data_IF_880267913046
#
_entry.id   IF_880267913046
#
_cell.length_a   1.000
_cell.length_b   1.000
_cell.length_c   1.000
_cell.angle_alpha   90.00
_cell.angle_beta   90.00
_cell.angle_gamma   90.00
#
_symmetry.space_group_name_H-M   'P 1'
#
loop_
_entity.id
_entity.type
_entity.pdbx_description
1 polymer ?
#
# COMPACT_ATOMS: atom_id res chain seq x y z
N UNK A 1 -29.03 14.18 -18.48
CA UNK A 1 -29.52 14.70 -17.14
C UNK A 1 -30.92 14.63 -17.25
N UNK A 2 -31.22 13.65 -16.45
CA UNK A 2 -33.00 13.04 -16.20
C UNK A 2 -33.22 14.58 -15.02
N UNK A 3 -33.91 15.28 -15.61
CA UNK A 3 -34.66 16.03 -14.67
C UNK A 3 -35.92 15.26 -14.40
N UNK A 4 -35.90 15.48 -12.83
CA UNK A 4 -37.14 14.78 -12.47
C UNK A 4 -36.51 13.94 -10.84
N UNK A 5 -34.95 13.41 -10.82
CA UNK A 5 -35.30 12.98 -8.98
C UNK A 5 -34.67 14.22 -8.35
N UNK A 6 -35.39 14.22 -7.10
CA UNK A 6 -35.33 14.76 -5.78
C UNK A 6 -34.39 14.53 -5.48
N UNK A 7 -33.04 15.36 -5.05
CA UNK A 7 -31.77 15.69 -4.64
C UNK A 7 -32.19 15.29 -2.74
N UNK A 8 -31.78 14.03 -2.79
CA UNK A 8 -31.60 13.74 -1.32
C UNK A 8 -30.35 14.28 -0.71
N UNK A 9 -30.14 15.46 0.64
CA UNK A 9 -29.01 15.61 1.42
C UNK A 9 -29.01 14.30 2.05
N UNK A 10 -27.83 13.87 2.22
CA UNK A 10 -27.59 13.12 3.68
C UNK A 10 -26.28 13.46 4.18
N UNK A 11 -26.02 14.12 5.36
CA UNK A 11 -25.38 13.66 6.38
C UNK A 11 -24.20 12.54 6.82
N UNK A 12 -23.33 12.63 6.85
CA UNK A 12 -22.44 11.46 7.25
C UNK A 12 -21.61 11.90 8.22
N UNK A 13 -21.02 11.10 8.91
CA UNK A 13 -20.29 11.36 10.14
C UNK A 13 -19.00 10.88 10.40
N UNK A 14 -18.98 9.83 9.29
CA UNK A 14 -17.99 9.02 8.71
C UNK A 14 -18.18 8.83 7.29
N UNK A 15 -16.95 8.09 6.82
CA UNK A 15 -16.96 6.93 5.61
C UNK A 15 -15.89 6.20 5.84
N UNK A 16 -16.20 4.74 5.66
CA UNK A 16 -15.42 3.50 5.72
C UNK A 16 -14.73 3.75 4.13
N UNK A 17 -13.92 3.43 3.42
CA UNK A 17 -13.34 3.57 2.57
C UNK A 17 -12.58 2.22 2.41
N UNK A 18 -13.17 1.42 1.27
CA UNK A 18 -12.76 0.31 0.83
C UNK A 18 -13.08 0.20 -0.79
N UNK A 19 -12.01 1.37 -1.23
CA UNK A 19 -11.68 1.23 -2.48
C UNK A 19 -10.34 0.81 -2.76
N UNK A 20 -9.97 0.03 -3.63
CA UNK A 20 -8.94 -0.34 -4.08
C UNK A 20 -8.19 0.09 -5.49
N UNK A 21 -7.28 0.28 -5.38
CA UNK A 21 -6.28 1.50 -6.10
C UNK A 21 -6.51 2.85 -6.90
N UNK A 22 -5.91 3.35 -7.78
CA UNK A 22 -6.71 4.67 -7.75
C UNK A 22 -7.88 4.94 -8.53
N UNK A 23 -8.61 5.40 -8.15
CA UNK A 23 -8.59 6.82 -6.35
C UNK A 23 -8.69 6.34 -5.61
N UNK A 24 -8.69 5.48 -5.39
CA UNK A 24 -9.50 4.69 -3.77
C UNK A 24 -8.04 4.62 -3.04
N UNK A 25 -6.72 4.13 -3.51
CA UNK A 25 -5.49 3.84 -2.65
C UNK A 25 -4.65 4.90 -2.82
N UNK A 26 -4.82 6.07 -3.54
CA UNK A 26 -3.59 6.63 -4.26
C UNK A 26 -3.75 7.80 -3.14
N UNK A 27 -4.41 8.51 -2.53
CA UNK A 27 -5.12 9.95 -2.02
C UNK A 27 -5.83 10.57 -2.27
N UNK A 28 -6.40 10.31 -4.00
CA UNK A 28 -7.10 11.14 -4.45
C UNK A 28 -8.30 11.13 -3.54
N UNK A 29 -9.23 9.99 -3.07
CA UNK A 29 -10.13 9.92 -2.34
C UNK A 29 -10.16 10.31 -1.03
N UNK A 30 -9.16 10.33 -0.14
CA UNK A 30 -8.87 11.16 0.63
C UNK A 30 -8.83 12.57 0.73
N UNK A 31 -8.09 13.30 -0.41
CA UNK A 31 -8.31 14.27 -0.40
C UNK A 31 -9.29 15.08 -0.45
N UNK A 32 -10.52 14.52 -1.15
CA UNK A 32 -11.89 15.08 -1.58
C UNK A 32 -12.24 15.07 0.13
N UNK A 33 -12.10 14.07 0.97
CA UNK A 33 -13.17 13.87 1.72
C UNK A 33 -12.05 14.72 3.31
N UNK A 34 -11.14 15.28 2.90
CA UNK A 34 -10.09 15.95 3.97
C UNK A 34 -10.73 17.46 3.47
N UNK A 35 -10.79 17.83 2.23
CA UNK A 35 -11.53 19.13 1.46
C UNK A 35 -12.82 19.44 2.28
N UNK A 36 -13.68 18.04 2.58
CA UNK A 36 -15.04 18.25 2.44
C UNK A 36 -15.26 17.86 3.56
N UNK A 37 -14.18 18.22 4.59
CA UNK A 37 -14.37 18.04 6.36
C UNK A 37 -14.65 16.83 6.82
N UNK A 38 -15.15 15.55 5.93
CA UNK A 38 -15.74 13.91 6.50
C UNK A 38 -14.61 13.38 6.88
N UNK A 39 -14.62 12.76 7.96
CA UNK A 39 -14.11 11.65 8.38
C UNK A 39 -14.18 10.73 7.46
N UNK A 40 -12.80 9.97 7.29
CA UNK A 40 -12.81 8.72 7.06
C UNK A 40 -11.69 7.62 7.53
N UNK A 41 -12.21 6.50 6.98
CA UNK A 41 -11.15 5.12 7.96
C UNK A 41 -9.93 4.99 6.90
N UNK A 42 -9.26 4.58 7.12
CA UNK A 42 -7.59 4.53 6.30
C UNK A 42 -6.38 4.83 6.15
N UNK A 43 -6.25 4.77 5.29
CA UNK A 43 -4.64 5.97 5.00
C UNK A 43 -5.28 7.18 4.97
N UNK A 44 -4.19 8.17 5.25
CA UNK A 44 -3.67 9.75 5.22
C UNK A 44 -3.83 9.86 3.34
N UNK A 45 -3.92 11.33 2.58
CA UNK A 45 -3.31 11.32 1.84
C UNK A 45 -1.84 11.15 1.65
N UNK A 46 -0.82 11.26 2.38
CA UNK A 46 0.60 11.08 2.40
C UNK A 46 0.67 9.44 2.86
N UNK A 47 -0.32 9.10 3.75
CA UNK A 47 -0.08 7.41 3.24
C UNK A 47 -0.53 6.76 2.36
N UNK A 48 -1.47 7.08 1.64
CA UNK A 48 -2.04 6.50 0.26
C UNK A 48 -1.16 6.91 -0.82
N UNK A 49 -0.39 8.07 -0.74
CA UNK A 49 0.27 8.13 -2.16
C UNK A 49 1.61 7.26 -1.93
N UNK A 50 1.91 7.33 -0.89
CA UNK A 50 3.07 6.68 -0.27
C UNK A 50 3.09 5.06 -0.44
N UNK A 51 2.00 4.40 0.21
CA UNK A 51 1.54 2.94 -0.22
C UNK A 51 1.55 2.67 -1.81
N UNK A 52 0.71 3.44 -2.27
CA UNK A 52 0.48 2.85 -4.01
C UNK A 52 1.76 3.30 -4.44
N UNK A 53 2.95 4.07 -4.09
CA UNK A 53 4.17 4.34 -5.22
C UNK A 53 5.11 3.08 -4.77
N UNK A 54 5.74 1.95 -5.36
CA UNK A 54 6.36 0.96 -5.06
C UNK A 54 7.87 1.32 -5.14
N UNK A 55 7.92 2.56 -5.81
CA UNK A 55 9.62 3.27 -5.55
C UNK A 55 9.84 4.22 -4.56
N UNK A 56 8.83 4.83 -4.30
CA UNK A 56 8.92 5.73 -2.99
C UNK A 56 8.89 4.79 -2.04
N UNK A 57 7.76 3.83 -2.04
CA UNK A 57 8.15 3.08 -0.72
C UNK A 57 8.94 2.21 -0.17
N UNK A 58 9.81 1.68 -0.95
CA UNK A 58 10.86 0.88 -1.00
C UNK A 58 12.27 1.64 -0.47
N UNK A 59 11.98 3.20 -0.93
CA UNK A 59 12.78 3.60 -0.62
C UNK A 59 13.02 4.31 0.79
N UNK A 60 11.97 4.31 1.61
CA UNK A 60 11.43 4.93 2.52
C UNK A 60 11.75 3.52 3.31
N UNK A 61 11.31 2.15 3.05
CA UNK A 61 11.61 1.24 3.84
C UNK A 61 13.57 0.92 3.89
N UNK A 62 14.29 1.14 2.77
CA UNK A 62 15.66 0.92 2.90
C UNK A 62 16.05 2.16 3.55
N UNK A 63 15.70 3.57 3.37
CA UNK A 63 16.63 4.09 4.35
C UNK A 63 15.90 4.10 5.67
N UNK A 64 14.63 3.18 6.20
CA UNK A 64 14.58 3.23 7.72
C UNK A 64 15.87 2.12 7.82
N UNK A 65 16.57 1.33 7.11
CA UNK A 65 17.20 0.49 7.21
C UNK A 65 16.48 -0.91 7.38
N UNK A 66 15.57 -1.40 6.77
CA UNK A 66 14.60 -2.39 6.80
C UNK A 66 15.32 -3.20 5.10
N UNK A 67 15.69 -4.42 5.44
CA UNK A 67 15.45 -5.25 3.83
C UNK A 67 14.90 -5.08 2.53
N UNK A 68 14.81 -4.57 1.64
CA UNK A 68 13.77 -4.87 0.45
C UNK A 68 15.00 -5.51 -0.73
N UNK A 69 14.67 -5.92 -1.85
CA UNK A 69 14.87 -6.14 -2.29
C UNK A 69 15.34 -4.53 -3.65
N UNK A 70 16.63 -4.86 -4.11
CA UNK A 70 17.10 -3.72 -4.62
C UNK A 70 16.03 -3.13 -5.99
N UNK A 71 15.69 -1.92 -6.02
CA UNK A 71 14.92 -1.64 -7.10
C UNK A 71 15.29 -0.41 -7.79
N UNK A 72 15.15 0.09 -9.58
CA UNK A 72 15.55 1.04 -9.81
C UNK A 72 14.12 1.36 -10.57
N UNK A 73 14.11 2.65 -11.39
CA UNK A 73 13.11 3.20 -11.75
C UNK A 73 13.73 2.81 -13.27
N UNK A 74 13.13 2.28 -14.48
CA UNK A 74 13.53 1.78 -15.60
C UNK A 74 12.93 3.04 -16.38
N UNK A 75 13.95 3.81 -17.38
CA UNK A 75 13.40 4.72 -18.13
C UNK A 75 14.54 4.50 -19.71
N UNK A 76 14.22 5.17 -20.70
CA UNK A 76 14.60 5.30 -21.85
C UNK A 76 15.95 6.16 -21.54
N UNK A 77 16.68 6.57 -20.30
CA UNK A 77 17.93 6.71 -20.19
C UNK A 77 19.05 5.94 -19.44
N UNK A 78 18.18 4.48 -18.81
CA UNK A 78 18.77 3.87 -18.06
C UNK A 78 19.39 2.93 -18.78
N UNK A 79 20.90 2.64 -18.68
CA UNK A 79 21.72 2.07 -19.82
C UNK A 79 22.53 0.46 -19.11
N UNK A 80 22.30 0.66 -17.72
CA UNK A 80 22.66 -0.62 -17.32
C UNK A 80 21.53 -0.88 -15.78
N UNK A 81 21.35 -1.95 -15.34
CA UNK A 81 20.94 -2.10 -13.58
C UNK A 81 22.16 -2.34 -12.98
N UNK A 82 21.88 -2.30 -11.72
CA UNK A 82 23.23 -2.51 -10.71
C UNK A 82 23.19 -4.16 -9.95
N UNK A 83 21.95 -4.49 -10.62
CA UNK A 83 21.97 -6.33 -10.48
C UNK A 83 21.37 -7.26 -11.61
N UNK A 84 21.86 -8.53 -11.82
CA UNK A 84 21.60 -9.31 -12.83
C UNK A 84 20.19 -9.47 -12.95
N UNK A 85 20.15 -9.98 -14.23
CA UNK A 85 18.68 -10.89 -14.40
C UNK A 85 18.46 -12.39 -13.74
N UNK A 86 17.28 -13.25 -13.94
CA UNK A 86 16.01 -12.68 -14.48
C UNK A 86 15.78 -11.28 -13.59
N UNK A 87 14.44 -10.90 -14.49
CA UNK A 87 14.18 -9.07 -13.95
C UNK A 87 12.48 -9.45 -13.67
N UNK A 88 11.91 -8.33 -12.39
CA UNK A 88 11.00 -8.73 -12.42
C UNK A 88 10.14 -7.04 -12.34
N UNK A 89 9.38 -6.31 -13.69
CA UNK A 89 8.98 -5.34 -14.13
C UNK A 89 8.00 -5.27 -13.36
N UNK A 90 7.29 -4.10 -12.67
CA UNK A 90 6.23 -3.90 -12.14
C UNK A 90 6.13 -2.06 -12.06
N UNK A 91 4.71 -1.90 -12.71
CA UNK A 91 3.95 -0.70 -12.43
C UNK A 91 4.35 -0.03 -11.58
N UNK A 92 4.59 1.36 -11.55
CA UNK A 92 5.73 2.41 -10.13
C UNK A 92 4.16 2.37 -9.68
N UNK A 93 3.22 2.67 -10.24
CA UNK A 93 1.77 2.72 -9.57
C UNK A 93 0.74 1.33 -9.88
N UNK A 94 0.05 1.02 -9.16
CA UNK A 94 -0.88 -0.01 -8.82
C UNK A 94 -1.20 -1.22 -8.76
N UNK A 95 -1.65 -1.96 -8.25
CA UNK A 95 -1.83 -3.62 -7.38
C UNK A 95 -2.22 -4.39 -7.83
N UNK A 96 -2.37 -5.86 -7.40
CA UNK A 96 -3.15 -7.19 -8.05
C UNK A 96 -2.29 -7.82 -8.70
N UNK A 97 -0.82 -7.41 -8.80
CA UNK A 97 0.16 -8.17 -9.86
C UNK A 97 -0.79 -7.65 -11.88
N UNK A 98 -0.83 -6.61 -11.65
CA UNK A 98 -1.46 -6.29 -12.96
C UNK A 98 -0.49 -5.33 -14.13
N UNK A 99 -0.24 -6.15 -14.70
CA UNK A 99 1.40 -5.61 -15.73
C UNK A 99 2.49 -5.80 -14.93
N UNK A 100 2.25 -6.90 -14.47
CA UNK A 100 3.65 -7.17 -14.39
C UNK A 100 4.27 -8.43 -15.29
N UNK A 101 5.45 -7.89 -15.93
CA UNK A 101 6.80 -9.18 -16.49
C UNK A 101 7.27 -9.57 -16.01
N UNK A 102 7.82 -10.51 -16.50
CA UNK A 102 9.47 -11.25 -16.04
C UNK A 102 9.91 -11.72 -17.32
N UNK A 103 11.13 -10.89 -17.00
CA UNK A 103 12.01 -11.01 -18.27
C UNK A 103 13.40 -11.47 -17.97
N UNK A 104 14.17 -12.61 -18.96
CA UNK A 104 15.62 -12.88 -18.63
C UNK A 104 16.37 -11.97 -18.70
N UNK A 105 16.35 -10.78 -19.32
CA UNK A 105 17.63 -9.78 -19.66
C UNK A 105 16.95 -8.31 -19.66
N UNK A 106 17.67 -7.36 -19.61
CA UNK A 106 17.96 -6.09 -19.67
C UNK A 106 17.82 -5.51 -20.84
N UNK A 107 18.28 -6.38 -22.17
CA UNK A 107 17.21 -5.81 -23.65
C UNK A 107 15.89 -5.63 -23.75
N UNK A 108 15.21 -7.12 -23.23
CA UNK A 108 14.05 -7.48 -23.43
C UNK A 108 13.20 -6.52 -22.42
N UNK A 109 13.90 -6.32 -20.81
CA UNK A 109 13.03 -5.30 -19.96
C UNK A 109 12.93 -3.61 -20.43
N UNK A 110 13.75 -3.04 -21.60
CA UNK A 110 13.84 -1.60 -22.28
C UNK A 110 12.84 -2.07 -23.02
N UNK A 111 12.51 -3.59 -24.14
CA UNK A 111 11.90 -3.63 -25.02
C UNK A 111 10.44 -3.27 -24.18
N UNK A 112 10.07 -4.47 -22.83
CA UNK A 112 8.99 -4.18 -21.92
C UNK A 112 8.32 -2.98 -21.91
N UNK A 113 9.38 -2.04 -21.61
CA UNK A 113 9.02 -0.34 -21.15
C UNK A 113 7.79 0.27 -22.12
N UNK A 114 8.23 0.21 -23.00
CA UNK A 114 7.80 1.02 -24.45
C UNK A 114 6.20 -0.06 -24.84
N UNK A 115 6.71 -1.40 -24.54
CA UNK A 115 5.63 -2.19 -25.14
C UNK A 115 4.33 -2.35 -23.79
N UNK A 116 4.62 -2.39 -22.90
CA UNK A 116 3.49 -1.90 -21.86
C UNK A 116 2.97 -1.39 -21.50
N UNK A 117 1.45 -1.06 -21.14
CA UNK A 117 0.74 0.01 -21.60
C UNK A 117 0.62 0.54 -19.65
N UNK A 118 1.35 -0.71 -19.18
CA UNK A 118 0.51 -0.13 -17.60
C UNK A 118 2.06 0.55 -16.82
N UNK A 119 3.28 0.63 -17.79
CA UNK A 119 4.34 1.70 -17.56
C UNK A 119 4.72 2.64 -17.73
N UNK A 120 3.21 3.50 -18.32
CA UNK A 120 2.98 4.59 -18.90
C UNK A 120 3.22 6.24 -17.60
N UNK A 121 3.20 4.95 -16.18
CA UNK A 121 3.40 6.25 -15.03
C UNK A 121 4.76 5.45 -14.47
N UNK A 122 5.21 5.05 -15.09
CA UNK A 122 6.59 4.51 -14.61
C UNK A 122 6.72 3.01 -14.49
N UNK A 123 7.75 2.49 -14.15
CA UNK A 123 8.35 1.04 -14.62
C UNK A 123 9.77 0.62 -13.14
N UNK A 124 9.26 0.35 -12.19
CA UNK A 124 10.35 -0.10 -11.11
C UNK A 124 10.54 -1.91 -11.70
N UNK A 125 11.72 -2.09 -11.36
CA UNK A 125 12.48 -3.04 -11.93
C UNK A 125 13.24 -3.67 -10.58
N UNK A 126 13.46 -4.83 -10.16
CA UNK A 126 14.05 -5.59 -9.53
C UNK A 126 14.57 -7.10 -9.80
N UNK A 127 15.49 -7.96 -9.13
CA UNK A 127 15.97 -9.28 -9.35
C UNK A 127 14.65 -9.87 -8.95
N UNK A 128 14.63 -10.72 -10.16
CA UNK A 128 13.23 -11.91 -9.72
C UNK A 128 13.72 -13.50 -9.48
N UNK A 129 13.20 -13.08 -8.29
CA UNK A 129 13.82 -14.19 -6.78
C UNK A 129 12.69 -15.36 -7.20
N UNK A 130 13.23 -16.44 -7.82
CA UNK A 130 12.13 -17.59 -8.02
C UNK A 130 12.19 -18.31 -6.33
N UNK A 131 13.12 -18.53 -5.60
CA UNK A 131 13.32 -18.98 -4.38
C UNK A 131 12.82 -18.33 -3.37
N UNK A 132 12.09 -16.94 -3.37
CA UNK A 132 10.94 -16.31 -2.63
C UNK A 132 9.48 -16.59 -2.79
N UNK A 133 9.12 -16.62 -1.81
CA UNK A 133 7.34 -16.76 -1.53
C UNK A 133 6.63 -15.71 -0.88
N UNK A 134 5.76 -15.67 -0.80
CA UNK A 134 4.96 -14.90 -0.23
C UNK A 134 4.59 -14.63 1.24
N UNK A 135 4.83 -14.19 1.68
CA UNK A 135 4.35 -13.37 3.12
C UNK A 135 3.80 -12.84 3.89
N UNK A 136 2.41 -12.67 4.28
CA UNK A 136 1.70 -11.17 5.01
C UNK A 136 1.20 -10.95 6.20
N UNK A 137 1.42 -10.02 6.50
CA UNK A 137 0.47 -9.29 7.69
C UNK A 137 0.13 -8.35 8.00
N UNK A 138 -1.27 -8.38 8.39
CA UNK A 138 -1.72 -7.47 8.57
C UNK A 138 -1.73 -6.61 10.02
N UNK A 139 -2.20 -5.41 10.23
CA UNK A 139 -2.06 -4.69 11.02
C UNK A 139 -3.25 -3.42 11.68
N UNK A 140 -3.65 -3.20 12.41
CA UNK A 140 -5.10 -1.96 11.98
C UNK A 140 -4.17 -1.58 13.67
N UNK A 141 -4.47 0.20 13.80
CA UNK A 141 -4.02 1.07 14.48
C UNK A 141 -4.83 1.76 15.61
N UNK A 142 -6.04 0.91 15.52
CA UNK A 142 -6.96 1.84 16.96
C UNK A 142 -7.86 0.06 17.28
N UNK A 143 -7.80 0.47 18.41
CA UNK A 143 -7.66 1.53 19.61
C UNK A 143 -6.25 1.50 20.07
N UNK A 144 -5.30 0.71 19.78
CA UNK A 144 -4.09 0.46 19.65
C UNK A 144 -3.50 -1.01 18.47
N UNK A 145 -2.14 -0.26 18.16
CA UNK A 145 -1.86 -1.27 17.31
C UNK A 145 -1.97 -2.77 17.80
N UNK A 146 -2.61 -3.36 16.50
CA UNK A 146 -1.95 -4.40 16.70
C UNK A 146 -2.01 -5.40 15.33
N UNK A 147 -1.14 -6.79 15.47
CA UNK A 147 -0.90 -7.25 14.24
C UNK A 147 -1.97 -8.14 14.27
N UNK A 148 -2.01 -9.00 12.71
CA UNK A 148 -2.36 -10.19 12.72
C UNK A 148 -1.39 -10.80 12.81
N UNK A 149 -2.30 -12.67 12.70
CA UNK A 149 -1.77 -13.80 12.80
C UNK A 149 -0.82 -13.32 10.83
N UNK A 150 0.31 -14.06 10.72
CA UNK A 150 1.02 -14.56 9.51
C UNK A 150 0.59 -15.16 8.47
N UNK A 151 0.08 -14.74 7.21
CA UNK A 151 -0.03 -16.08 6.08
C UNK A 151 1.12 -16.25 5.20
N UNK A 152 1.16 -17.69 4.89
CA UNK A 152 1.54 -17.86 3.93
C UNK A 152 0.79 -18.04 2.50
N UNK A 153 0.38 -17.49 1.26
CA UNK A 153 -1.01 -17.38 0.64
C UNK A 153 0.29 -18.86 -0.47
N UNK A 154 -0.68 -19.67 -0.71
CA UNK A 154 -0.67 -20.70 -1.58
C UNK A 154 -0.81 -20.50 -2.86
N UNK A 155 0.30 -20.56 -3.90
CA UNK A 155 0.22 -20.46 -5.92
C UNK A 155 -0.66 -21.73 -6.21
N UNK A 156 -2.20 -21.30 -6.49
CA UNK A 156 -2.48 -22.48 -7.45
C UNK A 156 -2.13 -22.99 -8.62
N UNK A 157 -1.18 -22.54 -9.23
CA UNK A 157 -0.21 -23.17 -10.12
C UNK A 157 0.77 -23.15 -9.93
N UNK A 158 1.82 -24.30 -10.06
CA UNK A 158 3.16 -25.26 -10.11
C UNK A 158 3.76 -23.77 -11.07
N UNK A 159 2.92 -23.26 -11.88
CA UNK A 159 3.82 -22.71 -13.68
C UNK A 159 3.45 -21.16 -13.56
N UNK A 160 2.78 -21.02 -12.12
CA UNK A 160 2.74 -19.44 -12.28
C UNK A 160 3.92 -18.69 -11.30
N UNK A 161 5.11 -18.37 -12.28
CA UNK A 161 5.91 -17.72 -11.91
C UNK A 161 5.72 -16.45 -10.60
N UNK A 162 4.36 -15.97 -11.00
CA UNK A 162 3.78 -14.81 -9.69
C UNK A 162 2.45 -15.29 -9.16
N UNK A 163 1.90 -14.73 -8.12
CA UNK A 163 0.43 -14.78 -7.62
C UNK A 163 0.08 -13.90 -8.50
N UNK A 164 -0.75 -14.36 -9.83
CA UNK A 164 -1.71 -13.62 -10.76
C UNK A 164 -2.59 -13.03 -9.49
N UNK A 165 -3.47 -12.35 -10.72
CA UNK A 165 -4.57 -11.94 -10.74
C UNK A 165 -5.98 -12.67 -10.35
N UNK A 166 -5.97 -13.69 -11.35
CA UNK A 166 -6.80 -14.49 -11.30
C UNK A 166 -6.90 -15.21 -10.02
N UNK A 167 -5.57 -15.60 -9.16
CA UNK A 167 -5.68 -16.54 -7.89
C UNK A 167 -5.63 -15.95 -7.01
N UNK A 168 -5.96 -14.07 -6.70
CA UNK A 168 -5.91 -13.27 -6.02
C UNK A 168 -7.70 -13.03 -5.67
N UNK A 169 -8.48 -12.98 -6.69
CA UNK A 169 -10.32 -12.66 -7.20
C UNK A 169 -10.95 -13.43 -8.25
N UNK A 170 -10.45 -14.51 -9.27
CA UNK A 170 -11.04 -15.03 -10.17
C UNK A 170 -11.71 -16.43 -10.17
N UNK A 171 -11.36 -17.12 -8.57
CA UNK A 171 -11.78 -18.07 -8.53
C UNK A 171 -12.70 -18.71 -8.21
N UNK A 172 -14.03 -17.59 -7.66
CA UNK A 172 -15.45 -17.63 -7.67
C UNK A 172 -15.85 -17.63 -5.83
N UNK A 173 -14.60 -18.21 -5.31
CA UNK A 173 -15.07 -18.21 -3.52
C UNK A 173 -14.26 -16.85 -2.88
N UNK A 174 -14.17 -15.67 -3.89
CA UNK A 174 -13.16 -14.83 -3.20
C UNK A 174 -11.73 -14.78 -2.14
N UNK A 175 -11.35 -14.00 -1.63
CA UNK A 175 -9.80 -14.11 -0.93
C UNK A 175 -10.07 -14.92 0.34
N UNK A 176 -11.44 -15.15 0.90
CA UNK A 176 -11.36 -15.64 1.64
C UNK A 176 -11.09 -17.33 2.12
N UNK A 177 -11.34 -18.28 0.51
CA UNK A 177 -10.92 -19.42 0.34
C UNK A 177 -10.21 -19.46 -0.58
N UNK A 178 -9.33 -18.76 -0.68
CA UNK A 178 -7.77 -18.95 -1.16
C UNK A 178 -7.19 -20.09 -0.04
N UNK A 179 -6.29 -20.59 -1.26
CA UNK A 179 -5.54 -21.65 -0.21
C UNK A 179 -4.42 -21.26 0.43
N UNK A 180 -3.84 -21.26 1.59
CA UNK A 180 -3.10 -20.35 2.02
C UNK A 180 -2.51 -21.52 3.84
N UNK A 181 -1.67 -21.31 4.03
CA UNK A 181 -1.25 -21.47 5.69
C UNK A 181 -1.45 -20.36 6.31
N UNK A 182 -1.73 -20.63 7.64
CA UNK A 182 -2.70 -19.19 8.09
C UNK A 182 -2.92 -20.20 9.75
N UNK A 183 -1.94 -19.59 10.91
CA UNK A 183 -0.50 -19.30 10.68
C UNK A 183 0.57 -19.83 10.08
N UNK A 184 1.69 -19.10 9.10
CA UNK A 184 2.38 -19.70 8.56
C UNK A 184 3.57 -20.52 9.28
N UNK A 185 4.48 -21.37 8.73
CA UNK A 185 5.32 -21.72 9.18
C UNK A 185 6.56 -21.03 9.32
N UNK A 186 6.49 -20.66 9.75
CA UNK A 186 7.90 -19.62 9.76
C UNK A 186 9.34 -20.19 10.03
N UNK A 187 10.25 -19.87 9.72
CA UNK A 187 11.90 -20.21 9.84
C UNK A 187 12.08 -19.25 11.51
N UNK A 188 13.29 -20.13 12.33
CA UNK A 188 13.69 -18.99 13.48
C UNK A 188 13.75 -18.04 13.89
N UNK A 189 13.00 -16.94 13.89
CA UNK A 189 13.32 -15.79 14.28
C UNK A 189 12.85 -15.18 13.57
N UNK A 190 11.84 -15.20 12.22
CA UNK A 190 11.23 -14.89 11.08
C UNK A 190 10.06 -14.38 11.66
N UNK A 191 9.52 -14.60 12.48
CA UNK A 191 7.97 -14.19 13.25
C UNK A 191 8.79 -12.36 13.70
N UNK A 192 9.16 -12.54 14.60
CA UNK A 192 9.50 -11.27 15.20
C UNK A 192 10.34 -10.39 14.81
N UNK A 193 11.03 -10.58 13.68
CA UNK A 193 11.49 -9.63 12.35
C UNK A 193 10.43 -9.17 11.26
N UNK A 194 9.64 -9.91 10.98
CA UNK A 194 8.32 -9.97 9.97
C UNK A 194 7.75 -8.52 11.19
N UNK A 195 7.26 -8.96 12.81
CA UNK A 195 6.59 -8.27 13.88
C UNK A 195 7.05 -6.96 13.86
N UNK A 196 8.22 -7.14 14.32
CA UNK A 196 9.20 -5.30 13.62
C UNK A 196 9.29 -4.72 13.02
N UNK A 197 9.57 -5.00 11.95
CA UNK A 197 9.20 -4.46 10.37
C UNK A 197 7.79 -4.13 9.97
N UNK A 198 6.87 -4.59 10.54
CA UNK A 198 5.16 -3.86 10.30
C UNK A 198 5.40 -3.31 11.63
N UNK A 199 5.85 -2.78 12.81
CA UNK A 199 5.98 -1.64 13.49
C UNK A 199 6.94 -0.85 13.13
N UNK A 200 7.41 -0.96 12.65
CA UNK A 200 8.41 0.01 11.88
C UNK A 200 7.59 1.08 10.67
N UNK A 201 7.24 -0.24 9.97
CA UNK A 201 6.58 0.33 8.41
C UNK A 201 5.40 0.70 9.37
N UNK A 202 4.95 0.76 9.89
CA UNK A 202 3.42 1.42 10.66
C UNK A 202 3.57 2.93 10.73
N UNK A 203 4.95 3.19 11.75
CA UNK A 203 5.10 4.41 11.74
C UNK A 203 5.67 5.22 10.63
N UNK A 204 6.59 4.49 9.64
CA UNK A 204 7.56 5.80 8.56
C UNK A 204 6.44 6.03 7.63
N UNK A 205 5.49 4.85 7.37
CA UNK A 205 4.50 5.50 6.38
C UNK A 205 3.09 5.85 7.38
N UNK A 206 3.23 6.22 7.77
CA UNK A 206 2.29 6.79 8.77
C UNK A 206 0.94 6.08 8.69
N UNK A 207 0.82 4.66 8.83
CA UNK A 207 -0.28 3.70 8.91
C UNK A 207 -1.77 4.30 9.41
N UNK A 208 -2.89 3.67 8.97
CA UNK A 208 -3.56 4.48 9.83
C UNK A 208 -4.75 3.16 9.36
N UNK A 209 -5.97 2.86 9.82
CA UNK A 209 -6.97 2.09 9.82
C UNK A 209 -6.05 1.06 9.91
N UNK A 210 -6.80 -0.13 8.51
CA UNK A 210 -5.97 -1.31 8.15
C UNK A 210 -5.28 -1.28 7.57
N UNK A 211 -3.78 -2.08 7.52
CA UNK A 211 -2.80 -2.43 6.43
C UNK A 211 -2.67 -3.53 6.30
N UNK A 212 -1.95 -4.26 5.52
CA UNK A 212 -1.13 -5.26 4.66
C UNK A 212 0.06 -5.00 4.45
N UNK A 213 1.38 -6.17 4.81
CA UNK A 213 2.35 -5.61 4.23
C UNK A 213 2.79 -6.86 3.67
N UNK A 214 3.23 -7.16 2.53
CA UNK A 214 3.59 -8.47 1.95
C UNK A 214 4.88 -8.47 1.78
N UNK A 215 5.38 -9.29 2.38
CA UNK A 215 7.00 -9.86 1.83
C UNK A 215 7.20 -10.83 0.90
N UNK A 216 8.52 -10.66 0.58
CA UNK A 216 9.51 -12.14 -0.21
C UNK A 216 10.43 -12.76 1.13
N UNK A 217 10.29 -13.89 1.14
CA UNK A 217 10.93 -14.63 1.85
C UNK A 217 11.42 -15.86 1.56
N UNK A 218 12.16 -16.15 1.99
CA UNK A 218 12.51 -17.84 2.05
C UNK A 218 13.35 -18.08 3.81
N UNK A 219 14.14 -19.69 3.82
CA UNK A 219 14.65 -19.61 5.38
C UNK A 219 15.33 -19.06 6.12
N UNK A 220 15.77 -18.42 4.98
CA UNK A 220 17.16 -17.39 5.52
C UNK A 220 16.85 -16.21 4.94
N UNK A 221 16.07 -15.64 4.47
CA UNK A 221 15.99 -14.38 4.08
C UNK A 221 14.71 -13.75 3.98
N UNK A 222 14.22 -12.26 4.14
CA UNK A 222 13.49 -11.65 4.17
C UNK A 222 13.81 -10.39 3.66
N UNK A 223 12.44 -9.60 2.61
CA UNK A 223 12.39 -8.59 1.81
C UNK A 223 11.04 -8.49 2.18
N UNK A 224 10.87 -6.65 2.80
CA UNK A 224 10.08 -5.78 3.03
C UNK A 224 9.51 -5.89 0.87
N UNK A 225 8.24 -6.45 0.35
CA UNK A 225 7.90 -6.10 -1.21
C UNK A 225 7.28 -4.81 -1.11
N UNK A 226 5.84 -4.55 -0.51
CA UNK A 226 4.73 -3.80 -0.92
C UNK A 226 4.11 -3.67 0.58
N UNK A 227 3.13 -2.22 0.43
CA UNK A 227 2.17 -2.07 1.41
C UNK A 227 0.98 -2.31 0.92
N UNK A 228 -0.34 -2.41 1.32
CA UNK A 228 -1.53 -2.46 0.98
C UNK A 228 -2.43 -1.72 2.26
N UNK A 229 -2.56 -0.47 1.96
CA UNK A 229 -3.17 0.66 2.92
C UNK A 229 -4.51 0.49 2.89
N UNK A 230 -5.18 -0.37 2.04
CA UNK A 230 -6.93 -0.59 1.79
C UNK A 230 -6.86 -1.90 1.24
N UNK A 231 -6.51 -2.84 2.44
CA UNK A 231 -6.56 -4.41 1.67
C UNK A 231 -7.54 -5.12 1.73
N UNK A 232 -7.51 -6.06 0.50
CA UNK A 232 -8.89 -6.50 0.26
C UNK A 232 -9.58 -7.14 1.41
N UNK A 233 -10.86 -7.16 1.44
CA UNK A 233 -11.83 -7.42 2.92
C UNK A 233 -11.00 -6.92 3.94
N UNK A 234 -10.51 -5.53 3.83
CA UNK A 234 -9.63 -5.16 4.98
C UNK A 234 -8.89 -6.53 5.61
N UNK A 235 -8.48 -7.31 5.15
CA UNK A 235 -7.92 -8.31 5.50
C UNK A 235 -8.18 -9.00 6.67
N UNK A 236 -9.17 -8.74 6.90
CA UNK A 236 -10.75 -9.49 8.47
C UNK A 236 -9.77 -10.97 8.24
N UNK A 237 -9.70 -12.17 7.54
CA UNK A 237 -9.61 -13.10 7.76
C UNK A 237 -8.22 -13.62 8.22
N UNK A 238 -7.02 -12.25 8.31
CA UNK A 238 -5.88 -12.97 9.06
C UNK A 238 -5.98 -12.69 10.45
N UNK A 239 -7.38 -11.71 10.69
CA UNK A 239 -7.41 -11.53 12.42
C UNK A 239 -7.74 -12.61 13.28
N UNK A 240 -7.34 -13.77 13.13
CA UNK A 240 -8.04 -15.32 13.88
C UNK A 240 -7.64 -15.31 15.03
N UNK A 241 -6.12 -14.84 15.94
CA UNK A 241 -5.69 -15.31 17.15
C UNK A 241 -4.70 -13.90 17.51
N UNK A 242 -5.53 -12.86 18.42
CA UNK A 242 -6.84 -13.02 18.81
C UNK A 242 -7.82 -12.84 18.07
N UNK A 243 -9.20 -13.61 17.80
CA UNK A 243 -10.08 -13.35 16.68
C UNK A 243 -10.57 -11.57 17.17
N UNK A 244 -10.49 -11.26 15.76
CA UNK A 244 -11.23 -9.85 16.16
C UNK A 244 -12.40 -10.02 15.23
N UNK A 245 -13.89 -9.92 15.73
CA UNK A 245 -14.48 -9.84 14.76
C UNK A 245 -15.18 -9.19 13.97
N UNK A 246 -15.40 -8.63 12.29
CA UNK A 246 -15.63 -7.91 11.67
C UNK A 246 -16.11 -6.41 12.02
N UNK A 247 -17.78 -6.80 12.58
CA UNK A 247 -18.34 -5.96 13.69
C UNK A 247 -17.87 -4.86 14.11
N UNK A 248 -16.47 -5.53 15.22
CA UNK A 248 -15.86 -5.06 15.63
C UNK A 248 -14.63 -3.90 15.24
N UNK A 249 -14.17 -4.44 14.23
CA UNK A 249 -13.05 -3.98 13.19
C UNK A 249 -13.74 -2.92 12.33
N UNK A 250 -14.97 -2.65 11.98
CA UNK A 250 -15.39 -1.59 11.30
C UNK A 250 -16.33 -0.46 12.51
N UNK A 251 -16.59 -0.91 13.42
CA UNK A 251 -16.55 0.04 14.87
C UNK A 251 -15.42 0.94 15.25
N UNK A 252 -14.30 -0.21 15.12
CA UNK A 252 -12.96 0.58 15.64
C UNK A 252 -12.60 1.39 13.83
N UNK A 253 -12.97 1.06 13.17
CA UNK A 253 -12.31 2.27 12.14
C UNK A 253 -13.32 3.49 11.89
N UNK A 254 -14.77 3.99 12.08
CA UNK A 254 -15.24 4.56 12.28
C UNK A 254 -15.12 5.32 13.36
N UNK A 255 -14.36 4.53 14.66
CA UNK A 255 -13.77 5.38 15.95
C UNK A 255 -12.80 6.33 15.69
N UNK A 256 -12.01 5.55 15.25
CA UNK A 256 -10.58 5.99 14.67
C UNK A 256 -10.91 7.23 13.71
N UNK A 257 -11.13 7.01 12.66
CA UNK A 257 -12.25 7.96 11.76
C UNK A 257 -12.29 9.42 12.33
N UNK A 258 -13.44 8.90 13.88
CA UNK A 258 -13.82 10.64 14.28
C UNK A 258 -12.95 10.77 14.99
N UNK A 259 -12.34 10.31 16.18
CA UNK A 259 -11.41 10.48 17.20
C UNK A 259 -10.08 11.06 16.97
N UNK A 260 -9.56 10.29 15.27
CA UNK A 260 -8.29 10.58 15.12
C UNK A 260 -8.24 10.95 13.06
N UNK A 261 -8.99 12.41 13.37
CA UNK A 261 -8.50 12.97 12.18
C UNK A 261 -7.58 12.60 11.13
N UNK A 262 -7.54 11.74 9.90
CA UNK A 262 -6.51 12.18 9.09
C UNK A 262 -5.53 13.12 8.78
N UNK A 263 -6.19 14.21 8.43
CA UNK A 263 -5.82 15.80 8.41
C UNK A 263 -6.15 16.60 9.77
N UNK A 264 -5.45 18.28 10.13
CA UNK A 264 -5.88 18.89 10.41
C UNK A 264 -5.29 19.57 10.17
N UNK A 265 -6.14 20.75 9.15
CA UNK A 265 -5.46 21.53 8.98
C UNK A 265 -5.03 22.68 9.91
N UNK A 266 -4.04 23.25 9.91
CA UNK A 266 -3.29 24.55 10.87
C UNK A 266 -3.08 25.72 10.33
N UNK A 267 -4.08 27.16 11.02
CA UNK A 267 -3.08 28.18 10.37
C UNK A 267 -2.30 28.50 11.40
N UNK A 268 -1.87 27.92 12.08
CA UNK A 268 -1.26 28.52 13.47
C UNK A 268 0.18 29.21 12.87
N UNK A 269 0.59 31.06 12.90
CA UNK A 269 1.74 31.26 12.18
C UNK A 269 1.35 31.51 10.55
N UNK A 270 0.17 31.21 10.34
CA UNK A 270 -0.02 31.51 8.71
C UNK A 270 -1.79 32.32 8.79
N UNK A 271 -1.70 33.04 9.46
CA UNK A 271 -2.68 34.03 9.98
C UNK A 271 -3.06 35.17 8.54
N UNK A 272 -2.23 35.25 7.61
CA UNK A 272 -1.99 36.51 6.18
C UNK A 272 -1.37 37.69 7.29
N UNK A 273 -1.35 38.00 8.66
CA UNK A 273 -0.85 38.99 9.45
C UNK A 273 0.22 39.69 8.59
N UNK A 274 1.34 38.96 8.39
CA UNK A 274 2.49 39.43 7.49
C UNK A 274 2.27 39.83 6.50
N UNK A 275 1.24 39.53 5.24
CA UNK A 275 0.84 40.42 4.19
C UNK A 275 -0.23 41.45 4.51
N UNK A 276 -0.58 41.47 5.80
CA UNK A 276 -1.02 42.94 6.06
C UNK A 276 -0.24 44.18 6.84
N UNK A 277 0.65 43.40 7.58
CA UNK A 277 1.96 44.18 8.18
C UNK A 277 2.89 45.09 7.17
N UNK A 278 3.12 44.10 5.96
CA UNK A 278 4.31 44.72 5.33
C UNK A 278 3.65 46.14 4.48
N UNK A 279 4.01 46.87 4.40
CA UNK A 279 3.82 48.04 3.74
C UNK A 279 4.04 48.55 2.31
N UNK A 280 5.10 47.54 1.84
CA UNK A 280 4.82 47.12 0.38
C UNK A 280 5.47 45.42 0.03
N UNK A 281 5.44 45.28 -1.31
CA UNK A 281 5.70 43.75 -1.67
C UNK A 281 7.54 43.88 -1.34
N UNK A 282 8.11 44.58 -1.67
CA UNK A 282 9.52 44.97 -1.54
C UNK A 282 10.13 44.87 -0.51
N UNK A 283 9.69 45.42 0.81
CA UNK A 283 10.17 45.30 2.11
C UNK A 283 9.87 43.83 2.93
N UNK A 284 9.30 42.96 1.98
CA UNK A 284 9.32 41.61 1.93
C UNK A 284 10.39 40.41 1.46
N UNK A 285 10.89 41.31 0.59
CA UNK A 285 11.71 40.92 -0.55
C UNK A 285 13.47 40.72 -0.55
N UNK A 286 13.08 41.90 0.65
CA UNK A 286 14.90 42.28 1.29
C UNK A 286 15.12 41.70 2.87
#
# INVERSE_FOLDING_TARGET
>A
YETGRKERLIELDAVVVCLHGGPGEDGTIQGVLDLAGVAYSGPSVAGAALGMDKWAFGSVVSAAGLSTLPRVLLTNETQSLPFDGPYILKPRFGGSSIGIDVVADFATAKARLDANPHFALGCVVEPFREDLYDLQIALRTYPTLQLSQIEKPIRRSTNAEILDYRDKYVGGEGMVSAPRELPAKLAVGQQETIEKFARTIADIASVRGVARIDFLANENELYVNEINTIPGSLSKHLFVDPLLPFSQLLSDLIAEARERPAHRYSAAGADGLVLRSASSIASKLA
#
